data_IF_956450639331
#
_entry.id   IF_956450639331
#
_cell.length_a   1.000
_cell.length_b   1.000
_cell.length_c   1.000
_cell.angle_alpha   90.00
_cell.angle_beta   90.00
_cell.angle_gamma   90.00
#
_symmetry.space_group_name_H-M   'P 1'
#
loop_
_entity.id
_entity.type
_entity.pdbx_description
1 polymer ?
#
# COMPACT_ATOMS: atom_id res chain seq x y z
N UNK A 1 0.58 13.84 -8.15
CA UNK A 1 -0.88 13.53 -7.85
C UNK A 1 -2.10 13.86 -8.36
N UNK A 2 -2.71 12.99 -9.75
CA UNK A 2 -3.55 13.31 -10.15
C UNK A 2 -5.27 13.33 -9.68
N UNK A 3 -5.60 14.38 -9.87
CA UNK A 3 -6.76 14.60 -9.44
C UNK A 3 -8.00 13.84 -10.27
N UNK A 4 -8.06 13.35 -11.06
CA UNK A 4 -8.54 12.54 -11.89
C UNK A 4 -8.62 10.74 -11.81
N UNK A 5 -7.75 10.54 -10.41
CA UNK A 5 -7.03 9.45 -10.06
C UNK A 5 -8.22 8.79 -9.30
N UNK A 6 -7.60 8.28 -8.27
CA UNK A 6 -7.99 7.51 -6.77
C UNK A 6 -7.64 8.52 -5.37
N UNK A 7 -6.47 9.66 -5.66
CA UNK A 7 -6.29 10.23 -5.03
C UNK A 7 -7.46 11.18 -4.11
N UNK A 8 -7.80 11.22 -2.92
CA UNK A 8 -9.02 11.88 -2.24
C UNK A 8 -10.21 12.00 -3.02
N UNK A 9 -10.39 10.30 -3.42
CA UNK A 9 -11.43 10.06 -3.71
C UNK A 9 -12.70 10.41 -3.85
N UNK A 10 -13.19 10.59 -2.84
CA UNK A 10 -14.47 11.07 -2.54
C UNK A 10 -14.59 12.51 -1.79
N UNK A 11 -13.75 13.31 -1.87
CA UNK A 11 -13.03 14.33 -1.07
C UNK A 11 -12.38 14.02 0.42
N UNK A 12 -12.23 12.68 0.68
CA UNK A 12 -11.32 12.38 1.70
C UNK A 12 -9.77 11.38 1.20
N UNK A 13 -9.36 11.34 2.10
CA UNK A 13 -8.68 10.30 2.37
C UNK A 13 -9.00 8.50 2.21
N UNK A 14 -9.45 8.58 0.83
CA UNK A 14 -10.39 6.99 1.22
C UNK A 14 -9.40 5.86 1.18
N UNK A 15 -8.32 5.96 -0.06
CA UNK A 15 -7.58 4.64 -0.72
C UNK A 15 -6.13 5.06 0.33
N UNK A 16 -5.74 6.23 0.35
CA UNK A 16 -4.73 6.79 0.96
C UNK A 16 -5.17 6.88 2.73
N UNK A 17 -3.64 6.26 3.29
CA UNK A 17 -4.05 6.54 4.98
C UNK A 17 -3.72 8.22 5.00
N UNK A 18 -4.84 8.84 5.46
CA UNK A 18 -4.46 9.97 5.95
C UNK A 18 -3.69 10.90 6.91
N UNK A 19 -3.15 10.24 7.62
CA UNK A 19 -1.62 10.33 8.39
C UNK A 19 -0.81 11.05 7.25
N UNK A 20 -0.23 11.85 6.71
CA UNK A 20 0.54 11.92 5.74
C UNK A 20 1.99 11.37 6.27
N UNK A 21 2.47 11.26 7.20
CA UNK A 21 3.75 9.78 7.45
C UNK A 21 3.62 8.74 7.62
N UNK A 22 2.45 7.81 7.15
CA UNK A 22 2.09 7.09 7.12
C UNK A 22 1.67 7.00 5.15
N UNK A 23 0.94 7.93 4.64
CA UNK A 23 -0.16 7.96 3.68
C UNK A 23 0.88 8.86 2.26
N UNK A 24 2.13 9.17 2.26
CA UNK A 24 2.88 9.85 1.34
C UNK A 24 4.07 9.03 1.58
N UNK A 25 4.84 9.12 -0.11
CA UNK A 25 6.07 8.81 -0.22
C UNK A 25 6.57 10.36 -0.84
N UNK A 26 7.15 11.11 -0.29
CA UNK A 26 7.29 12.65 -0.29
C UNK A 26 7.91 13.00 -1.23
N UNK A 27 9.25 12.02 -1.23
CA UNK A 27 10.42 12.35 -2.35
C UNK A 27 9.83 11.72 -3.77
N UNK A 28 8.93 11.29 -3.91
CA UNK A 28 8.29 10.49 -5.33
C UNK A 28 6.89 11.42 -5.08
N UNK A 29 6.38 12.39 -4.44
CA UNK A 29 5.62 13.17 -4.77
C UNK A 29 3.96 11.82 -5.11
N UNK A 30 4.37 10.73 -4.35
CA UNK A 30 3.03 9.53 -4.34
C UNK A 30 2.38 9.53 -3.31
N UNK A 31 0.81 8.87 -3.02
CA UNK A 31 0.30 8.47 -2.07
C UNK A 31 0.40 7.19 -2.07
N UNK A 32 0.57 6.21 -0.59
CA UNK A 32 0.44 5.25 0.25
C UNK A 32 -0.85 4.83 0.09
N UNK A 33 -1.06 3.85 -0.09
CA UNK A 33 -2.38 2.88 0.11
C UNK A 33 -2.89 2.56 1.29
N UNK A 34 -3.81 2.69 2.04
CA UNK A 34 -4.13 2.50 3.56
C UNK A 34 -4.56 0.71 3.55
N UNK A 35 -3.64 -0.06 3.90
CA UNK A 35 -3.26 -1.37 3.90
C UNK A 35 -4.26 -1.95 5.23
N UNK A 36 -4.84 -0.85 5.93
CA UNK A 36 -5.91 -1.08 7.36
C UNK A 36 -7.37 -1.34 6.51
N UNK A 37 -6.93 -0.49 5.98
CA UNK A 37 -8.79 -0.47 5.15
C UNK A 37 -9.23 -1.76 4.13
N UNK A 38 -10.11 -2.47 4.82
CA UNK A 38 -10.85 -4.05 4.12
C UNK A 38 -10.99 -3.75 2.32
N UNK A 39 -11.57 -2.74 2.40
CA UNK A 39 -11.82 -1.84 0.94
C UNK A 39 -10.91 -1.83 -0.04
N UNK A 40 -10.03 -1.37 0.63
CA UNK A 40 -8.59 -1.07 -0.12
C UNK A 40 -7.73 -2.24 -0.26
N UNK A 41 -7.98 -2.92 0.63
CA UNK A 41 -7.53 -4.46 0.62
C UNK A 41 -7.85 -5.53 -0.40
N UNK A 42 -8.58 -5.45 -0.46
CA UNK A 42 -10.02 -6.31 -1.19
C UNK A 42 -9.99 -5.50 -3.06
N UNK A 43 -9.71 -4.11 -3.05
CA UNK A 43 -9.38 -3.81 -4.66
C UNK A 43 -7.32 -4.05 -4.59
N UNK A 44 -6.68 -4.33 -4.02
CA UNK A 44 -5.05 -4.72 -4.50
C UNK A 44 -5.19 -5.88 -4.41
N UNK A 45 -6.15 -6.60 -4.21
CA UNK A 45 -5.84 -8.47 -4.02
C UNK A 45 -6.49 -8.90 -5.13
N UNK A 46 -7.79 -7.99 -5.81
CA UNK A 46 -8.45 -8.03 -6.37
C UNK A 46 -8.19 -7.50 -8.06
N UNK A 47 -7.05 -6.93 -8.00
CA UNK A 47 -6.53 -6.58 -8.87
C UNK A 47 -5.46 -7.71 -9.65
N UNK A 48 -4.60 -8.37 -8.94
CA UNK A 48 -3.80 -9.53 -9.52
C UNK A 48 -4.80 -10.34 -9.95
N UNK A 49 -5.92 -11.12 -9.08
CA UNK A 49 -6.45 -12.07 -9.75
C UNK A 49 -7.47 -11.34 -10.68
N UNK A 50 -7.88 -10.57 -10.93
CA UNK A 50 -9.03 -10.09 -12.37
C UNK A 50 -7.76 -10.67 -13.52
N UNK A 51 -6.26 -10.16 -13.30
CA UNK A 51 -5.48 -9.86 -14.08
C UNK A 51 -5.03 -11.43 -14.88
N UNK A 52 -4.94 -12.75 -13.73
CA UNK A 52 -5.24 -14.25 -14.01
C UNK A 52 -6.29 -14.29 -14.56
N UNK A 53 -7.63 -14.50 -14.03
CA UNK A 53 -8.83 -14.64 -14.23
C UNK A 53 -9.39 -14.27 -15.61
N UNK A 54 -8.73 -12.88 -16.30
CA UNK A 54 -9.35 -12.32 -17.69
C UNK A 54 -8.08 -12.28 -18.58
N UNK A 55 -7.08 -12.38 -18.13
CA UNK A 55 -6.02 -12.20 -18.93
C UNK A 55 -5.37 -13.21 -19.46
N UNK A 56 -5.17 -14.27 -18.28
CA UNK A 56 -4.17 -15.86 -18.01
C UNK A 56 -2.45 -15.29 -17.89
N UNK A 57 -2.27 -14.20 -17.18
CA UNK A 57 -1.23 -13.72 -17.11
C UNK A 57 -0.39 -14.60 -15.97
N UNK A 58 0.78 -15.70 -16.58
CA UNK A 58 1.33 -16.69 -15.39
C UNK A 58 2.58 -16.02 -14.32
N UNK A 59 2.56 -14.84 -14.34
CA UNK A 59 2.98 -14.24 -12.93
C UNK A 59 3.01 -12.89 -12.14
N UNK A 60 3.33 -12.36 -11.17
CA UNK A 60 3.69 -11.03 -10.67
C UNK A 60 5.21 -10.71 -10.16
N UNK A 61 5.70 -9.72 -10.78
CA UNK A 61 6.45 -8.45 -10.47
C UNK A 61 5.91 -7.45 -9.42
N UNK A 62 6.46 -7.49 -8.25
CA UNK A 62 6.14 -5.97 -7.42
C UNK A 62 7.31 -5.47 -7.30
N UNK A 63 7.55 -4.39 -7.80
CA UNK A 63 8.50 -3.24 -7.43
C UNK A 63 8.69 -2.64 -6.01
N UNK A 64 10.03 -2.52 -5.45
CA UNK A 64 9.99 -1.68 -4.69
C UNK A 64 9.34 -2.08 -2.95
N UNK A 65 9.28 -3.40 -3.04
CA UNK A 65 8.86 -3.88 -2.25
C UNK A 65 9.08 -2.93 -0.76
N UNK A 66 10.35 -2.59 -0.03
CA UNK A 66 10.88 -1.89 0.70
C UNK A 66 10.22 -0.83 1.11
N UNK A 67 9.64 0.00 -0.04
CA UNK A 67 8.91 0.91 0.39
C UNK A 67 7.39 0.53 0.91
N UNK A 68 6.86 -0.70 0.57
CA UNK A 68 5.29 -1.38 1.46
C UNK A 68 6.16 -1.79 2.90
N UNK A 69 7.13 -2.60 2.91
CA UNK A 69 7.72 -3.11 4.49
C UNK A 69 8.15 -2.00 5.01
N UNK A 70 8.65 -0.95 5.25
CA UNK A 70 8.86 0.15 6.18
C UNK A 70 7.98 1.09 6.33
N UNK A 71 7.88 1.33 7.77
CA UNK A 71 7.04 2.68 7.90
C UNK A 71 8.52 4.08 7.53
N UNK A 72 9.34 3.91 7.73
CA UNK A 72 10.50 4.84 7.96
C UNK A 72 11.26 4.97 5.96
N UNK A 73 10.53 4.25 5.54
CA UNK A 73 11.23 4.03 4.55
C UNK A 73 11.27 5.80 3.12
N UNK A 74 12.56 6.18 2.89
CA UNK A 74 13.07 7.32 2.54
C UNK A 74 12.31 8.32 3.64
N UNK A 75 12.39 8.27 5.14
CA UNK A 75 11.63 9.22 5.94
C UNK A 75 13.05 9.51 6.83
N UNK A 76 12.65 10.94 7.23
CA UNK A 76 13.90 11.45 8.38
C UNK A 76 13.35 10.73 9.46
N UNK A 77 14.04 11.13 10.44
CA UNK A 77 13.72 10.80 12.16
C UNK A 77 12.77 12.14 12.29
N UNK A 78 11.83 11.50 13.38
CA UNK A 78 10.26 12.53 13.48
C UNK A 78 9.50 12.40 12.61
N UNK A 79 9.70 12.29 11.20
CA UNK A 79 8.96 12.27 9.99
C UNK A 79 7.95 10.95 9.68
N UNK A 80 8.21 9.60 10.39
CA UNK A 80 7.62 8.45 10.22
C UNK A 80 7.04 8.09 12.14
N UNK A 81 6.16 6.94 12.45
CA UNK A 81 5.71 6.54 13.33
C UNK A 81 5.74 5.13 13.22
N UNK A 82 6.34 4.41 14.74
CA UNK A 82 6.42 3.31 14.61
C UNK A 82 5.35 2.52 14.87
N UNK A 83 5.49 0.91 14.50
CA UNK A 83 4.02 0.26 14.72
C UNK A 83 3.72 -0.35 16.29
N UNK A 84 2.63 -0.81 16.20
CA UNK A 84 2.53 -0.89 17.67
C UNK A 84 3.55 -1.49 18.53
N UNK A 85 4.50 -2.45 18.48
CA UNK A 85 5.39 -2.96 18.71
C UNK A 85 6.65 -2.10 19.59
N UNK A 86 6.55 -0.72 18.62
CA UNK A 86 8.01 -0.13 18.47
C UNK A 86 9.14 0.06 17.62
N UNK A 87 8.80 -1.10 16.67
CA UNK A 87 9.55 -1.19 15.58
C UNK A 87 9.26 -0.30 14.26
N UNK A 88 10.00 -0.28 13.16
CA UNK A 88 9.54 0.46 11.62
C UNK A 88 9.01 -0.57 10.76
N UNK A 89 8.78 -1.88 11.27
CA UNK A 89 7.93 -2.74 10.21
C UNK A 89 6.55 -2.00 9.70
N UNK A 90 5.75 -1.94 8.64
CA UNK A 90 4.80 -2.17 7.85
C UNK A 90 3.82 -3.12 8.08
N UNK A 91 3.50 -3.52 9.82
CA UNK A 91 2.68 -5.14 9.73
C UNK A 91 1.30 -4.92 8.59
N UNK A 92 0.59 -4.03 8.49
CA UNK A 92 -0.61 -4.05 7.29
C UNK A 92 -0.18 -4.32 6.25
N UNK A 93 1.37 -4.22 5.55
CA UNK A 93 1.72 -3.87 4.62
C UNK A 93 2.35 -5.30 4.78
N UNK A 94 2.80 -6.14 5.41
CA UNK A 94 3.21 -7.39 5.59
C UNK A 94 2.26 -8.72 5.56
N UNK A 95 1.19 -8.08 6.44
CA UNK A 95 -0.21 -8.54 6.11
C UNK A 95 -0.82 -9.10 4.63
N UNK A 96 -0.98 -7.91 3.83
CA UNK A 96 -1.26 -7.71 2.67
C UNK A 96 -0.73 -8.95 2.34
N UNK A 97 1.07 -8.51 1.54
CA UNK A 97 2.13 -9.22 0.65
C UNK A 97 1.72 -10.73 0.83
N UNK A 98 1.37 -11.00 2.18
CA UNK A 98 1.42 -12.23 2.91
C UNK A 98 0.09 -13.02 2.13
N UNK A 99 -1.45 -12.51 2.22
CA UNK A 99 -2.60 -12.62 1.82
C UNK A 99 -2.64 -12.77 0.06
N UNK A 100 -1.65 -12.03 -0.39
CA UNK A 100 -1.51 -12.39 -1.79
C UNK A 100 -0.94 -13.16 -1.96
N UNK A 101 0.21 -13.18 -1.93
CA UNK A 101 0.94 -14.73 -2.33
C UNK A 101 -0.08 -15.84 -2.00
N UNK A 102 -0.76 -15.93 -0.84
CA UNK A 102 -1.89 -17.17 -0.67
C UNK A 102 -2.67 -16.68 -1.79
N UNK A 103 -3.23 -15.99 -2.30
CA UNK A 103 -4.60 -15.56 -3.12
C UNK A 103 -4.15 -16.37 -4.46
N UNK A 104 -2.75 -16.17 -4.73
CA UNK A 104 -1.98 -16.40 -6.34
C UNK A 104 -1.22 -17.51 -6.67
N UNK A 105 -0.42 -18.37 -5.49
CA UNK A 105 -0.78 -19.33 -5.45
C UNK A 105 -1.78 -21.14 -5.64
#
# INVERSE_FOLDING_TARGET
KDSWGIVDYDGAATFEYEDPREGEHAEWGTRVFNFKKHEVRAFLLGAPLFWIDKYHVDGFRVDAVSAMLYRNFNRKENEWIPNEFGGDSNLEAVSLLRELTQAVN
#
